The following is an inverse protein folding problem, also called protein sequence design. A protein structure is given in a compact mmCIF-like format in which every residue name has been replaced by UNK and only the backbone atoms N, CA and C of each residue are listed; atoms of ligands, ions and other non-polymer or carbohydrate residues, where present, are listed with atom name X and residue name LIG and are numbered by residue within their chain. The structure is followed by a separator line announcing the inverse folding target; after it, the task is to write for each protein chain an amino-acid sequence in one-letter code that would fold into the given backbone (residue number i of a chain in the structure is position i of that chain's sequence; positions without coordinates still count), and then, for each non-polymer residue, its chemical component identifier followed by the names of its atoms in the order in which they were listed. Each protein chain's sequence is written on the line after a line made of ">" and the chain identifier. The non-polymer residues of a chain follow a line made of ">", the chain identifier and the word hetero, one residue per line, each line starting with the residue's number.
data_IF_839893148106
#
_entry.id   IF_839893148106
#
_cell.length_a   1.000
_cell.length_b   1.000
_cell.length_c   1.000
_cell.angle_alpha   90.00
_cell.angle_beta   90.00
_cell.angle_gamma   90.00
#
_symmetry.space_group_name_H-M   'P 1'
#
loop_
_entity.id
_entity.type
_entity.pdbx_description
1 polymer ?
#
# COMPACT_ATOMS: atom_id res chain seq x y z
N UNK A 1 -23.19 10.20 -36.11
CA UNK A 1 -22.36 10.19 -34.43
C UNK A 1 -21.12 9.11 -34.19
N UNK A 2 -21.42 8.40 -35.06
CA UNK A 2 -19.51 7.44 -34.68
C UNK A 2 -18.68 7.98 -35.04
N UNK A 3 -18.53 8.85 -35.72
CA UNK A 3 -16.93 9.57 -36.23
C UNK A 3 -16.39 10.03 -34.68
N UNK A 4 -17.21 11.14 -34.14
CA UNK A 4 -16.87 11.67 -32.69
C UNK A 4 -16.32 10.26 -31.56
N UNK A 5 -17.35 9.41 -31.77
CA UNK A 5 -16.94 7.97 -30.80
C UNK A 5 -15.13 7.84 -31.64
N UNK A 6 -15.67 7.48 -32.60
CA UNK A 6 -13.86 7.21 -33.28
C UNK A 6 -12.62 8.01 -32.82
N UNK A 7 -12.86 9.26 -32.92
CA UNK A 7 -11.64 10.56 -32.58
C UNK A 7 -12.16 10.15 -30.99
N UNK A 8 -13.04 10.02 -30.54
CA UNK A 8 -12.09 9.96 -28.58
C UNK A 8 -11.89 8.70 -28.56
N UNK A 9 -12.39 7.53 -29.14
CA UNK A 9 -11.35 6.39 -28.58
C UNK A 9 -10.01 6.81 -29.01
N UNK A 10 -9.60 7.31 -30.51
CA UNK A 10 -7.91 7.34 -30.40
C UNK A 10 -7.39 8.06 -30.04
N UNK A 11 -8.40 9.75 -29.10
CA UNK A 11 -7.49 10.11 -28.49
C UNK A 11 -7.23 9.49 -26.89
N UNK A 12 -7.79 8.68 -26.00
CA UNK A 12 -7.73 7.90 -25.50
C UNK A 12 -6.93 6.93 -25.69
N UNK A 13 -6.98 6.41 -26.54
CA UNK A 13 -5.59 5.23 -27.17
C UNK A 13 -4.51 6.22 -26.76
N UNK A 14 -4.36 7.33 -27.55
CA UNK A 14 -2.88 7.73 -27.60
C UNK A 14 -2.45 8.82 -26.62
N UNK A 15 -3.10 9.12 -25.55
CA UNK A 15 -3.20 9.25 -24.49
C UNK A 15 -2.83 8.41 -23.24
N UNK A 16 -3.23 7.09 -23.69
CA UNK A 16 -2.91 5.64 -22.81
C UNK A 16 -1.10 5.30 -23.18
N UNK A 17 -1.30 5.33 -24.13
CA UNK A 17 0.13 5.38 -24.83
C UNK A 17 1.19 6.14 -24.93
N UNK A 18 0.69 7.05 -24.79
CA UNK A 18 2.07 8.20 -24.00
C UNK A 18 2.31 8.06 -22.57
N UNK A 19 1.45 7.82 -21.97
CA UNK A 19 1.63 7.78 -20.08
C UNK A 19 2.58 6.77 -20.34
N UNK A 20 2.77 5.53 -20.99
CA UNK A 20 3.92 4.17 -20.72
C UNK A 20 5.39 4.42 -21.35
N UNK A 21 5.24 5.10 -22.35
CA UNK A 21 6.27 5.25 -23.09
C UNK A 21 7.44 6.42 -22.96
N UNK A 22 6.68 7.27 -21.30
CA UNK A 22 7.76 8.41 -21.14
C UNK A 22 8.74 7.87 -20.08
N UNK A 23 9.09 6.75 -20.36
CA UNK A 23 10.23 6.61 -19.47
C UNK A 23 11.45 6.39 -20.62
N UNK A 24 12.21 7.86 -20.33
CA UNK A 24 13.60 8.05 -20.90
C UNK A 24 14.53 6.81 -20.74
N UNK A 25 14.23 6.03 -22.47
CA UNK A 25 15.61 4.89 -22.69
C UNK A 25 16.70 4.44 -21.76
N UNK A 26 17.16 5.65 -21.25
CA UNK A 26 18.71 5.77 -20.43
C UNK A 26 18.01 5.20 -19.20
N UNK A 27 16.99 5.88 -18.44
CA UNK A 27 16.35 5.02 -16.95
C UNK A 27 15.61 3.81 -17.37
N UNK A 28 15.66 3.31 -18.45
CA UNK A 28 14.88 1.52 -18.66
C UNK A 28 15.88 1.00 -18.80
N UNK A 29 17.04 1.10 -19.12
CA UNK A 29 18.80 0.88 -19.30
C UNK A 29 19.20 0.70 -17.93
N UNK A 30 19.10 1.68 -17.15
CA UNK A 30 19.68 2.00 -15.91
C UNK A 30 19.60 1.02 -14.81
N UNK A 31 17.76 1.06 -15.05
CA UNK A 31 16.88 -0.02 -13.73
C UNK A 31 17.15 -1.58 -14.23
N UNK A 32 17.31 -1.83 -15.72
CA UNK A 32 17.36 -3.41 -15.79
C UNK A 32 18.81 -3.67 -15.41
N UNK A 33 20.05 -3.16 -15.64
CA UNK A 33 21.32 -3.19 -15.22
C UNK A 33 21.06 -3.49 -13.96
N UNK A 34 20.96 -2.27 -12.78
CA UNK A 34 20.57 -2.47 -11.61
C UNK A 34 20.05 -3.89 -11.11
N UNK A 35 18.87 -4.20 -11.80
CA UNK A 35 17.91 -5.72 -11.89
C UNK A 35 18.81 -6.68 -11.54
N UNK A 36 19.59 -6.78 -12.84
CA UNK A 36 20.37 -8.23 -12.84
C UNK A 36 21.30 -8.29 -12.08
N UNK A 37 21.95 -7.36 -11.38
CA UNK A 37 23.55 -7.21 -9.98
C UNK A 37 22.14 -7.57 -8.75
N UNK A 38 21.05 -7.66 -8.95
CA UNK A 38 20.38 -7.83 -7.38
C UNK A 38 19.47 -9.09 -7.63
N UNK A 39 19.79 -9.85 -9.06
CA UNK A 39 19.37 -11.35 -9.31
C UNK A 39 20.64 -12.29 -9.14
N UNK A 40 22.22 -11.37 -9.09
CA UNK A 40 23.00 -12.02 -8.99
C UNK A 40 23.41 -11.86 -7.11
N UNK A 41 23.09 -10.79 -6.85
CA UNK A 41 23.01 -10.78 -4.87
C UNK A 41 22.16 -11.20 -4.34
N UNK A 42 21.52 -12.02 -4.84
CA UNK A 42 19.67 -12.26 -4.16
C UNK A 42 19.84 -13.41 -3.24
N UNK A 43 20.98 -14.76 -3.42
CA UNK A 43 20.97 -16.24 -3.44
C UNK A 43 22.27 -15.97 -2.15
N UNK A 44 22.67 -14.51 -1.94
CA UNK A 44 23.98 -14.42 -1.25
C UNK A 44 24.02 -13.66 -0.41
N UNK A 45 23.55 -13.99 1.67
CA UNK A 45 22.93 -13.28 2.40
C UNK A 45 24.30 -12.35 3.17
N UNK A 46 25.41 -12.93 2.45
CA UNK A 46 27.08 -11.96 2.97
C UNK A 46 27.04 -11.14 1.94
N UNK A 47 25.95 -10.53 0.84
CA UNK A 47 26.24 -9.53 -0.08
C UNK A 47 25.43 -8.43 -0.52
N UNK A 48 26.23 -7.27 -0.09
CA UNK A 48 24.80 -5.91 -0.32
C UNK A 48 23.87 -6.30 -0.75
N UNK A 49 22.72 -5.57 -0.34
CA UNK A 49 21.13 -5.35 -0.80
C UNK A 49 21.54 -4.68 -1.88
N UNK A 50 20.98 -4.72 -3.30
CA UNK A 50 21.30 -4.24 -4.06
C UNK A 50 19.83 -3.46 -4.40
N UNK A 51 20.09 -2.24 -4.60
CA UNK A 51 18.67 -1.55 -4.83
C UNK A 51 18.21 -1.06 -6.16
N UNK A 52 17.40 -1.33 -6.75
CA UNK A 52 17.02 -1.68 -8.43
C UNK A 52 16.14 0.09 -8.78
N UNK A 53 15.21 0.32 -7.90
CA UNK A 53 14.69 1.49 -8.19
C UNK A 53 15.30 2.97 -7.42
N UNK A 54 15.09 3.78 -7.74
CA UNK A 54 15.77 5.51 -7.29
C UNK A 54 15.14 5.56 -5.65
N UNK A 55 15.48 5.82 -4.92
CA UNK A 55 15.08 6.36 -3.54
C UNK A 55 13.80 7.39 -3.83
N UNK A 56 12.89 7.52 -2.85
CA UNK A 56 11.75 8.11 -3.05
C UNK A 56 12.27 9.99 -2.74
N UNK A 57 11.22 10.95 -3.32
CA UNK A 57 12.12 11.93 -3.52
C UNK A 57 11.78 13.08 -1.66
N UNK A 58 12.37 13.35 -1.27
CA UNK A 58 12.52 14.11 -0.13
C UNK A 58 11.33 14.99 0.39
N UNK A 59 10.53 15.33 -0.52
CA UNK A 59 9.14 15.91 0.08
C UNK A 59 7.83 14.68 0.27
N UNK A 60 7.90 13.67 -0.25
CA UNK A 60 7.39 12.38 -0.29
C UNK A 60 7.98 11.78 1.10
N UNK A 61 9.08 11.66 1.10
CA UNK A 61 9.30 11.19 2.48
C UNK A 61 8.93 11.94 3.81
N UNK A 62 9.18 13.42 3.87
CA UNK A 62 8.20 14.12 4.79
C UNK A 62 7.26 14.27 4.69
N UNK A 63 6.15 14.09 3.64
CA UNK A 63 4.49 13.62 3.99
C UNK A 63 4.52 12.57 4.68
N UNK A 64 4.94 11.45 3.97
CA UNK A 64 5.42 9.82 4.90
C UNK A 64 5.40 10.22 6.25
N UNK A 65 6.27 10.87 6.75
CA UNK A 65 6.90 10.88 8.27
C UNK A 65 5.74 12.36 8.79
N UNK A 66 4.78 12.70 8.28
CA UNK A 66 3.69 13.22 8.42
C UNK A 66 2.40 12.22 8.61
N UNK A 67 2.23 11.34 7.59
CA UNK A 67 1.15 10.80 8.27
C UNK A 67 1.51 9.87 9.12
N UNK A 68 2.65 9.18 9.21
CA UNK A 68 2.92 8.38 10.45
C UNK A 68 2.63 9.05 11.90
N UNK A 69 3.09 9.77 11.75
CA UNK A 69 2.98 10.61 13.27
C UNK A 69 1.34 11.19 13.56
N UNK A 70 0.52 11.49 12.64
CA UNK A 70 -1.26 11.76 12.69
C UNK A 70 -1.49 10.44 12.78
N UNK A 71 -1.37 9.52 12.53
CA UNK A 71 -1.99 7.80 12.39
C UNK A 71 -1.14 7.19 13.64
N UNK A 72 -0.47 7.64 14.48
CA UNK A 72 -0.13 7.08 15.80
C UNK A 72 -0.65 8.06 16.71
N UNK A 73 -1.14 9.27 16.75
CA UNK A 73 -2.21 9.64 17.21
C UNK A 73 -3.45 9.67 17.31
N UNK A 74 -4.10 9.38 15.87
CA UNK A 74 -5.40 8.98 15.87
C UNK A 74 -5.64 7.40 16.58
N UNK A 75 -4.42 6.33 16.00
CA UNK A 75 -4.60 5.23 16.91
C UNK A 75 -4.52 5.16 18.34
N UNK A 76 -3.67 6.01 19.04
CA UNK A 76 -3.76 6.34 20.52
C UNK A 76 -4.74 6.84 21.36
N UNK A 77 -5.62 7.90 20.35
CA UNK A 77 -7.22 8.20 20.84
C UNK A 77 -8.01 7.40 20.89
N UNK A 78 -7.88 6.13 19.38
CA UNK A 78 -8.79 5.17 19.23
C UNK A 78 -8.59 4.63 20.28
N UNK A 79 -7.55 3.81 20.99
CA UNK A 79 -7.60 2.94 22.24
C UNK A 79 -7.91 3.70 23.01
N UNK A 80 -7.81 5.30 23.91
CA UNK A 80 -8.48 5.54 24.81
C UNK A 80 -9.97 5.99 24.91
N UNK A 81 -10.19 6.08 23.46
CA UNK A 81 -11.92 6.17 23.42
C UNK A 81 -12.34 4.94 23.76
N UNK A 82 -11.91 3.31 23.33
CA UNK A 82 -12.39 2.19 23.47
C UNK A 82 -12.15 1.82 25.03
N UNK A 83 -11.24 2.58 25.60
CA UNK A 83 -10.96 2.45 26.74
C UNK A 83 -11.80 3.43 27.82
N UNK A 84 -12.41 4.20 27.50
CA UNK A 84 -13.53 4.79 28.33
C UNK A 84 -15.04 4.41 28.13
N UNK A 85 -15.22 3.91 26.38
CA UNK A 85 -16.47 3.21 25.96
C UNK A 85 -16.68 1.62 27.18
N UNK A 86 -15.21 1.00 27.32
CA UNK A 86 -15.51 -0.26 28.01
C UNK A 86 -15.83 0.27 29.67
N UNK A 87 -15.04 1.39 30.32
CA UNK A 87 -15.36 1.58 31.61
C UNK A 87 -16.33 2.60 31.68
N UNK A 88 -16.92 2.61 30.77
CA UNK A 88 -18.53 3.79 31.20
C UNK A 88 -19.62 2.28 31.03
N UNK A 89 -19.46 0.94 30.06
CA UNK A 89 -19.87 -0.22 29.91
C UNK A 89 -20.02 -0.65 31.08
N UNK A 90 -19.16 -0.67 31.74
CA UNK A 90 -19.06 -1.58 33.44
C UNK A 90 -19.32 -0.28 34.59
N UNK A 91 -19.45 0.79 34.44
CA UNK A 91 -19.94 1.29 35.77
C UNK A 91 -21.19 2.35 35.30
N UNK A 92 -22.17 1.82 34.18
CA UNK A 92 -23.68 1.70 33.91
C UNK A 92 -24.45 0.72 33.94
N UNK A 93 -25.03 0.23 35.49
CA UNK A 93 -25.92 -0.49 35.40
C UNK A 93 -26.79 -1.54 34.52
N UNK A 94 -26.76 -2.58 34.64
CA UNK A 94 -27.84 -3.21 33.76
C UNK A 94 -29.22 -2.40 33.20
N UNK A 95 -29.05 -2.61 32.26
CA UNK A 95 -29.89 -2.73 30.70
C UNK A 95 -30.32 -2.27 29.68
N UNK A 96 -29.78 -3.15 28.68
CA UNK A 96 -30.28 -2.98 27.52
C UNK A 96 -30.08 -4.40 26.73
N UNK A 97 -30.26 -5.59 26.58
CA UNK A 97 -30.65 -6.62 26.10
C UNK A 97 -30.26 -6.55 24.30
N UNK A 98 -29.16 -7.34 24.11
CA UNK A 98 -29.23 -7.97 22.33
C UNK A 98 -28.70 -7.08 21.40
N UNK A 99 -27.93 -7.27 20.87
CA UNK A 99 -27.41 -8.19 19.84
C UNK A 99 -25.57 -8.16 19.61
N UNK A 100 -25.34 -9.45 19.97
CA UNK A 100 -24.10 -10.27 19.87
C UNK A 100 -25.01 -11.33 18.35
N UNK A 101 -24.76 -11.82 18.10
CA UNK A 101 -22.88 -12.51 17.26
C UNK A 101 -22.24 -12.69 15.93
N UNK A 102 -21.48 -12.70 15.80
CA UNK A 102 -20.60 -13.90 14.97
C UNK A 102 -20.40 -12.97 13.70
N UNK A 103 -19.39 -13.24 13.17
CA UNK A 103 -18.12 -14.24 12.92
C UNK A 103 -16.92 -13.58 11.90
N UNK A 104 -16.16 -13.54 13.01
CA UNK A 104 -14.62 -14.12 12.65
C UNK A 104 -13.69 -13.94 11.71
N UNK A 105 -12.77 -13.79 11.89
CA UNK A 105 -11.36 -14.19 11.14
C UNK A 105 -11.09 -15.50 11.52
N UNK A 106 -10.18 -16.53 10.70
CA UNK A 106 -9.42 -16.90 11.38
C UNK A 106 -7.97 -16.92 10.10
N UNK A 107 -6.93 -16.24 10.77
CA UNK A 107 -5.70 -16.95 10.56
C UNK A 107 -5.35 -18.07 10.73
N UNK A 108 -4.30 -18.80 9.20
CA UNK A 108 -3.18 -19.34 9.80
C UNK A 108 -3.14 -20.34 8.15
N UNK A 109 -1.87 -20.48 8.40
CA UNK A 109 -0.71 -21.11 7.60
C UNK A 109 -1.13 -22.50 7.09
N UNK A 110 -0.54 -22.26 5.60
CA UNK A 110 0.18 -23.48 4.82
C UNK A 110 -0.31 -24.72 4.68
N UNK A 111 -0.14 -25.40 3.43
CA UNK A 111 0.56 -26.48 2.78
C UNK A 111 -0.27 -26.75 1.80
N UNK A 112 0.83 -27.32 1.00
CA UNK A 112 0.98 -28.50 0.09
C UNK A 112 -0.29 -28.62 -1.25
N UNK A 113 0.67 -28.91 -2.48
CA UNK A 113 0.22 -29.96 -3.48
C UNK A 113 -0.69 -30.09 -4.26
N UNK A 114 -0.72 -29.61 -5.47
CA UNK A 114 -0.53 -30.76 -6.76
C UNK A 114 -0.23 -30.03 -7.73
#
# INVERSE_FOLDING_TARGET
>A
MYVLLCRYQRQKKKMTTTMFNNIEKSRYDLITSRYDKFLENMADPQKEVVRVFDPLPKKNLEELELIREVTKELQKKKDDDMKKASAQATNGDVQAEKKSPEQSEPNAAEQTSK
#
